data_IF_872412335360
#
_entry.id   IF_872412335360
#
_cell.length_a   1.000
_cell.length_b   1.000
_cell.length_c   1.000
_cell.angle_alpha   90.00
_cell.angle_beta   90.00
_cell.angle_gamma   90.00
#
_symmetry.space_group_name_H-M   'P 1'
#
loop_
_entity.id
_entity.type
_entity.pdbx_description
1 polymer ?
#
# COMPACT_ATOMS: atom_id res chain seq x y z
N UNK A 1 6.11 -21.33 -1.80
CA UNK A 1 6.67 -19.83 -1.70
C UNK A 1 8.25 -19.78 -2.55
N UNK A 2 7.97 -19.01 -3.07
CA UNK A 2 9.19 -18.50 -3.53
C UNK A 2 10.15 -17.49 -3.29
N UNK A 3 11.59 -17.29 -3.52
CA UNK A 3 12.61 -17.05 -2.71
C UNK A 3 12.73 -15.35 -2.61
N UNK A 4 12.78 -15.21 -1.50
CA UNK A 4 12.52 -13.55 -1.16
C UNK A 4 13.05 -12.43 -2.72
N UNK A 5 14.39 -12.63 -2.89
CA UNK A 5 15.23 -12.11 -4.36
C UNK A 5 14.05 -12.60 -5.39
N UNK A 6 13.13 -13.20 -5.64
CA UNK A 6 12.69 -13.73 -6.82
C UNK A 6 11.53 -12.52 -6.25
N UNK A 7 10.52 -12.52 -5.48
CA UNK A 7 9.30 -11.77 -4.68
C UNK A 7 10.05 -10.11 -5.68
N UNK A 8 10.89 -10.15 -4.30
CA UNK A 8 11.12 -8.53 -4.84
C UNK A 8 11.29 -7.66 -6.03
N UNK A 9 12.01 -8.59 -7.56
CA UNK A 9 11.93 -8.27 -8.70
C UNK A 9 10.48 -8.21 -9.44
N UNK A 10 9.66 -9.84 -9.13
CA UNK A 10 8.50 -10.28 -9.38
C UNK A 10 7.39 -8.87 -9.20
N UNK A 11 7.28 -8.34 -7.52
CA UNK A 11 6.18 -7.82 -6.98
C UNK A 11 6.54 -6.22 -7.66
N UNK A 12 7.24 -5.47 -7.80
CA UNK A 12 6.85 -4.34 -8.67
C UNK A 12 6.81 -4.09 -9.66
N UNK A 13 7.56 -5.24 -10.60
CA UNK A 13 7.00 -5.28 -12.31
C UNK A 13 5.43 -5.20 -12.33
N UNK A 14 4.97 -6.45 -11.56
CA UNK A 14 3.60 -6.99 -11.76
C UNK A 14 2.72 -5.71 -11.03
N UNK A 15 2.95 -4.84 -10.40
CA UNK A 15 2.11 -3.78 -9.64
C UNK A 15 2.49 -1.97 -10.42
N UNK A 16 3.54 -2.04 -11.41
CA UNK A 16 3.68 -1.37 -11.98
C UNK A 16 2.65 -1.69 -13.30
N UNK A 17 2.36 -3.03 -14.08
CA UNK A 17 1.97 -3.28 -14.85
C UNK A 17 -0.05 -3.26 -14.73
N UNK A 18 -0.24 -3.62 -13.58
CA UNK A 18 -1.50 -3.63 -12.88
C UNK A 18 -2.09 -1.97 -12.81
N UNK A 19 -1.16 -0.87 -12.43
CA UNK A 19 -1.30 0.46 -12.50
C UNK A 19 -1.41 0.92 -13.50
N UNK A 20 -0.93 0.56 -14.73
CA UNK A 20 -1.27 1.33 -16.09
C UNK A 20 -1.92 0.81 -16.62
N UNK A 21 -2.88 -0.40 -16.51
CA UNK A 21 -4.02 -0.70 -16.76
C UNK A 21 -5.32 -0.40 -15.90
N UNK A 22 -4.93 0.54 -15.04
CA UNK A 22 -5.91 1.46 -14.39
C UNK A 22 -6.48 0.19 -12.93
N UNK A 23 -5.89 -0.76 -12.86
CA UNK A 23 -5.99 -1.84 -11.76
C UNK A 23 -5.86 -1.62 -10.77
N UNK A 24 -6.24 -2.28 -9.81
CA UNK A 24 -5.48 -2.15 -7.72
C UNK A 24 -4.93 -2.83 -7.61
N UNK A 25 -3.55 -2.71 -6.46
CA UNK A 25 -2.79 -3.79 -6.08
C UNK A 25 -3.82 -4.58 -5.30
N UNK A 26 -4.94 -4.43 -4.37
CA UNK A 26 -5.70 -5.15 -3.78
C UNK A 26 -7.45 -4.72 -4.40
N UNK A 27 -7.88 -6.17 -4.14
CA UNK A 27 -9.15 -5.90 -4.45
C UNK A 27 -10.08 -5.99 -3.13
N UNK A 28 -9.74 -7.14 -2.03
CA UNK A 28 -10.22 -7.49 -0.71
C UNK A 28 -9.51 -7.29 -0.01
N UNK A 29 -8.78 -7.80 0.03
CA UNK A 29 -7.72 -8.25 1.66
C UNK A 29 -6.90 -7.61 1.61
N UNK A 30 -6.77 -5.84 1.13
CA UNK A 30 -6.40 -5.07 1.88
C UNK A 30 -5.03 -4.39 1.54
N UNK A 31 -4.26 -3.80 2.14
CA UNK A 31 -2.30 -3.43 1.79
C UNK A 31 -2.01 -4.35 2.76
N UNK A 32 -2.43 -3.76 3.92
CA UNK A 32 -1.42 -4.25 5.71
C UNK A 32 -0.21 -4.01 5.11
N UNK A 33 0.54 -4.96 6.25
CA UNK A 33 2.19 -3.91 6.21
C UNK A 33 3.09 -4.58 5.06
N UNK A 34 2.47 -5.93 4.15
CA UNK A 34 3.08 -6.85 3.24
C UNK A 34 2.91 -5.71 2.02
N UNK A 35 1.92 -4.79 1.70
CA UNK A 35 1.90 -3.99 0.31
C UNK A 35 1.74 -2.71 0.52
N UNK A 36 2.18 -2.08 1.74
CA UNK A 36 1.94 -0.86 2.24
C UNK A 36 2.91 0.23 1.52
N UNK A 37 4.51 -0.60 0.93
CA UNK A 37 5.43 0.32 0.45
C UNK A 37 5.08 0.53 -1.15
N UNK A 38 3.93 -0.48 -1.53
CA UNK A 38 3.37 -0.68 -3.12
C UNK A 38 2.13 0.46 -3.20
N UNK A 39 1.44 0.68 -2.36
CA UNK A 39 0.45 1.71 -2.19
C UNK A 39 0.44 2.88 -3.41
N UNK A 40 1.08 3.74 -3.48
CA UNK A 40 1.55 4.39 -4.19
C UNK A 40 1.08 3.90 -5.57
N UNK A 41 0.92 2.85 -5.99
CA UNK A 41 0.69 2.28 -7.36
C UNK A 41 -1.13 2.03 -7.79
N UNK A 42 -1.66 2.40 -6.48
CA UNK A 42 -3.03 2.96 -6.56
C UNK A 42 -3.54 3.78 -5.80
N UNK A 43 -3.34 4.53 -4.90
CA UNK A 43 -3.33 5.77 -4.59
C UNK A 43 -2.51 6.96 -4.69
N UNK A 44 -2.97 7.97 -5.28
CA UNK A 44 -2.32 9.22 -5.68
C UNK A 44 -1.77 10.29 -4.20
N UNK A 45 -0.13 10.35 -4.52
CA UNK A 45 -0.10 10.82 -2.91
C UNK A 45 -0.94 12.04 -2.13
N UNK A 46 -1.88 12.61 -3.38
CA UNK A 46 -2.64 13.67 -2.37
C UNK A 46 -3.94 12.89 -1.90
N UNK A 47 -4.23 11.50 -1.72
CA UNK A 47 -5.10 10.90 -1.25
C UNK A 47 -4.44 10.03 -0.24
N UNK A 48 -3.20 10.02 -0.18
CA UNK A 48 -2.32 9.32 0.70
C UNK A 48 -2.67 10.27 2.07
N UNK A 49 -1.66 11.16 1.61
CA UNK A 49 -1.44 12.61 2.53
C UNK A 49 -3.09 12.65 3.07
N UNK A 50 -4.23 12.60 2.80
CA UNK A 50 -5.60 12.71 3.08
C UNK A 50 -5.60 11.48 4.42
N UNK A 51 -5.65 10.45 3.87
CA UNK A 51 -5.82 9.29 4.58
C UNK A 51 -4.73 9.96 5.90
N UNK A 52 -3.98 9.57 5.69
CA UNK A 52 -2.22 10.20 6.65
C UNK A 52 -3.45 11.40 8.11
N UNK A 53 -4.17 12.63 7.47
CA UNK A 53 -4.79 13.42 8.15
C UNK A 53 -5.71 12.81 9.29
N UNK A 54 -6.34 11.83 8.39
CA UNK A 54 -7.96 11.25 8.67
C UNK A 54 -6.72 10.66 10.05
N UNK A 55 -6.20 9.44 9.86
CA UNK A 55 -5.70 8.45 11.25
C UNK A 55 -5.19 9.83 11.99
N UNK A 56 -4.60 11.01 11.79
CA UNK A 56 -3.68 12.01 13.02
C UNK A 56 -4.96 12.36 13.56
N UNK A 57 -6.29 12.55 12.91
CA UNK A 57 -7.54 13.13 13.60
C UNK A 57 -8.00 12.19 14.69
N UNK A 58 -7.99 10.71 14.36
CA UNK A 58 -8.29 10.21 14.81
C UNK A 58 -8.18 8.97 16.03
N UNK A 59 -6.19 9.03 16.06
CA UNK A 59 -5.34 8.33 16.44
C UNK A 59 -4.03 9.21 16.67
N UNK A 60 -3.72 10.45 17.37
CA UNK A 60 -2.64 11.25 17.50
C UNK A 60 -1.90 10.50 17.99
N UNK A 61 -1.57 10.18 18.61
CA UNK A 61 -0.74 8.55 19.32
C UNK A 61 -0.58 7.79 18.38
N UNK A 62 -1.00 7.23 17.12
CA UNK A 62 -0.50 6.35 16.48
C UNK A 62 -0.59 4.81 17.30
N UNK A 63 -1.54 4.55 17.89
CA UNK A 63 -1.71 3.46 18.50
C UNK A 63 -2.69 2.19 18.22
N UNK A 64 -3.81 2.43 17.08
CA UNK A 64 -4.43 1.68 16.69
C UNK A 64 -3.94 1.43 15.27
N UNK A 65 -3.40 0.02 15.83
CA UNK A 65 -2.78 -0.94 14.13
C UNK A 65 -1.46 -0.21 13.62
N UNK A 66 -0.67 0.02 14.16
CA UNK A 66 0.70 0.93 13.98
C UNK A 66 1.00 -0.25 12.70
N UNK A 67 2.07 0.73 11.77
CA UNK A 67 2.70 0.23 10.14
C UNK A 67 2.24 -0.36 9.12
N UNK A 68 0.91 -0.73 9.32
CA UNK A 68 0.09 -1.33 8.60
C UNK A 68 -0.53 -0.25 6.79
N UNK A 69 -0.86 0.58 6.94
CA UNK A 69 -1.65 1.10 6.01
C UNK A 69 -1.16 2.92 5.65
N UNK A 70 -0.67 3.63 6.69
CA UNK A 70 -0.16 4.96 6.40
C UNK A 70 0.59 5.35 7.72
#
# INVERSE_FOLDING_TARGET
RFEDRVTAVFEPYVYEWVASHRGSISAEHGVGLMKRDYLRYSKSPELIACMKRIKDLFDPNHILNPYKVV
#
